data_IF_023038750248
#
_entry.id   IF_023038750248
#
_cell.length_a   1.000
_cell.length_b   1.000
_cell.length_c   1.000
_cell.angle_alpha   90.00
_cell.angle_beta   90.00
_cell.angle_gamma   90.00
#
_symmetry.space_group_name_H-M   'P 1'
#
loop_
_entity.id
_entity.type
_entity.pdbx_description
1 polymer ?
#
# COMPACT_ATOMS: atom_id res chain seq x y z
N UNK A 1 -40.85 4.64 22.06
CA UNK A 1 -40.08 5.83 20.94
C UNK A 1 -39.10 5.32 19.49
N UNK A 2 -39.27 5.13 18.92
CA UNK A 2 -38.81 4.32 17.83
C UNK A 2 -37.25 4.67 17.59
N UNK A 3 -36.02 4.22 16.85
CA UNK A 3 -34.90 4.73 16.50
C UNK A 3 -34.56 5.04 15.40
N UNK A 4 -34.94 5.68 14.22
CA UNK A 4 -34.56 5.76 13.05
C UNK A 4 -33.16 5.61 12.69
N UNK A 5 -33.11 4.23 11.85
CA UNK A 5 -31.95 4.43 11.57
C UNK A 5 -31.71 4.80 10.08
N UNK A 6 -30.59 5.90 9.66
CA UNK A 6 -30.50 7.04 8.72
C UNK A 6 -29.93 5.58 7.74
N UNK A 7 -30.29 5.07 6.49
CA UNK A 7 -29.93 4.46 5.34
C UNK A 7 -29.02 5.33 5.22
N UNK A 8 -28.01 5.70 4.56
CA UNK A 8 -26.83 6.12 3.12
C UNK A 8 -27.09 5.86 2.20
N UNK A 9 -28.31 5.76 1.06
CA UNK A 9 -27.76 5.79 -0.19
C UNK A 9 -26.26 5.87 -0.81
N UNK A 10 -25.83 4.91 -1.53
CA UNK A 10 -24.40 4.92 -2.21
C UNK A 10 -24.66 5.21 -3.75
N UNK A 11 -24.17 6.77 -3.85
CA UNK A 11 -23.97 6.98 -5.73
C UNK A 11 -24.34 5.35 -6.22
N UNK A 12 -24.69 5.89 -7.85
CA UNK A 12 -23.73 4.94 -8.92
C UNK A 12 -22.33 4.57 -9.69
N UNK A 13 -21.80 3.80 -9.88
CA UNK A 13 -20.45 3.66 -9.92
C UNK A 13 -20.09 4.65 -11.48
N UNK A 14 -19.09 5.04 -11.55
CA UNK A 14 -18.82 5.97 -13.02
C UNK A 14 -17.68 4.70 -13.36
N UNK A 15 -18.52 4.35 -14.06
CA UNK A 15 -18.00 3.60 -15.34
C UNK A 15 -16.66 4.25 -16.25
N UNK A 16 -15.58 3.44 -15.64
CA UNK A 16 -14.31 3.80 -16.55
C UNK A 16 -13.47 2.42 -16.95
N UNK A 17 -13.38 2.53 -18.13
CA UNK A 17 -12.92 1.14 -18.83
C UNK A 17 -11.79 0.76 -18.22
N UNK A 18 -11.81 -0.32 -17.69
CA UNK A 18 -11.07 -1.50 -17.89
C UNK A 18 -10.17 -2.18 -18.86
N UNK A 19 -9.18 -2.14 -19.42
CA UNK A 19 -8.86 -3.05 -20.08
C UNK A 19 -9.20 -4.41 -19.90
N UNK A 20 -9.51 -5.29 -20.76
CA UNK A 20 -9.91 -6.55 -20.87
C UNK A 20 -8.12 -7.39 -20.01
N UNK A 21 -8.45 -8.18 -19.16
CA UNK A 21 -7.24 -9.04 -19.11
C UNK A 21 -7.11 -10.66 -20.01
N UNK A 22 -6.73 -11.28 -20.53
CA UNK A 22 -7.08 -12.42 -21.08
C UNK A 22 -7.05 -13.65 -19.30
N UNK A 23 -8.03 -14.52 -19.92
CA UNK A 23 -8.00 -15.84 -18.80
C UNK A 23 -6.86 -16.48 -19.33
N UNK A 24 -6.21 -17.14 -18.23
CA UNK A 24 -5.21 -18.22 -18.26
C UNK A 24 -5.02 -19.30 -18.55
N UNK A 25 -4.15 -19.27 -20.07
CA UNK A 25 -4.00 -20.66 -20.78
C UNK A 25 -2.94 -21.25 -19.67
N UNK A 26 -3.24 -22.30 -19.62
CA UNK A 26 -2.29 -23.47 -18.79
C UNK A 26 -0.76 -23.57 -20.05
N UNK A 27 0.57 -23.23 -19.22
CA UNK A 27 1.35 -23.78 -20.01
C UNK A 27 2.14 -22.59 -21.32
N UNK A 28 2.77 -21.84 -21.02
CA UNK A 28 4.33 -21.37 -22.19
C UNK A 28 5.27 -20.86 -20.71
N UNK A 29 6.18 -22.05 -20.86
CA UNK A 29 7.75 -21.14 -20.35
C UNK A 29 8.09 -20.21 -21.04
N UNK A 30 8.07 -19.22 -21.47
CA UNK A 30 8.93 -18.13 -21.81
C UNK A 30 9.85 -17.61 -21.01
N UNK A 31 10.97 -17.51 -21.30
CA UNK A 31 11.91 -15.95 -20.44
C UNK A 31 11.10 -14.94 -20.52
N UNK A 32 11.06 -14.75 -19.53
CA UNK A 32 10.35 -13.49 -19.23
C UNK A 32 11.22 -12.47 -19.05
N UNK A 33 11.23 -10.88 -19.90
CA UNK A 33 12.84 -10.25 -19.80
C UNK A 33 12.35 -9.50 -18.09
N UNK A 34 13.17 -9.36 -17.50
CA UNK A 34 12.97 -8.79 -16.11
C UNK A 34 14.04 -7.26 -16.20
N UNK A 35 12.91 -5.96 -16.24
CA UNK A 35 13.94 -4.66 -15.80
C UNK A 35 14.09 -3.92 -14.84
N UNK A 36 14.67 -3.52 -14.24
CA UNK A 36 14.70 -2.70 -12.93
C UNK A 36 13.81 -1.51 -13.29
N UNK A 37 13.12 -1.42 -11.62
CA UNK A 37 11.96 -0.36 -11.69
C UNK A 37 12.21 1.16 -11.00
N UNK A 38 12.78 2.36 -11.92
CA UNK A 38 13.39 2.87 -11.29
C UNK A 38 12.28 4.03 -10.41
N UNK A 39 11.48 3.67 -9.64
CA UNK A 39 10.13 4.73 -9.53
C UNK A 39 9.69 3.56 -7.95
N UNK A 40 11.02 2.71 -7.65
CA UNK A 40 10.29 2.22 -6.04
C UNK A 40 10.80 3.29 -5.10
N UNK A 41 10.54 3.68 -3.91
CA UNK A 41 9.94 5.17 -3.05
C UNK A 41 10.79 4.37 -1.95
N UNK A 42 10.12 2.75 -1.57
CA UNK A 42 10.70 2.55 0.31
C UNK A 42 10.74 1.05 -0.53
N UNK A 43 11.17 0.41 0.73
CA UNK A 43 11.25 -1.29 0.54
C UNK A 43 12.85 -1.26 -0.06
N UNK A 44 13.59 -2.78 -0.12
CA UNK A 44 15.19 -2.76 -0.81
C UNK A 44 14.77 -2.43 -1.82
N UNK A 45 15.79 -1.71 -2.20
CA UNK A 45 16.05 -1.40 -3.98
C UNK A 45 16.36 -2.99 -4.43
N UNK A 46 16.32 -3.09 -5.76
CA UNK A 46 16.45 -3.89 -6.93
C UNK A 46 15.40 -5.65 -6.40
N UNK A 47 14.48 -4.91 -5.71
CA UNK A 47 13.33 -6.64 -5.72
C UNK A 47 12.49 -6.16 -6.86
N UNK A 48 12.23 -5.38 -7.19
CA UNK A 48 10.85 -4.68 -7.75
C UNK A 48 11.37 -4.91 -9.57
N UNK A 49 11.12 -5.36 -10.34
CA UNK A 49 11.24 -5.56 -12.21
C UNK A 49 9.83 -5.65 -12.85
N UNK A 50 10.09 -4.84 -13.60
CA UNK A 50 8.94 -4.80 -14.96
C UNK A 50 8.85 -6.28 -15.67
N UNK A 51 7.49 -6.14 -15.74
CA UNK A 51 7.05 -7.28 -16.81
C UNK A 51 6.90 -6.88 -18.09
N UNK A 52 6.90 -7.74 -19.18
CA UNK A 52 6.21 -7.30 -20.60
C UNK A 52 4.41 -7.45 -19.76
N UNK A 53 4.03 -6.34 -20.68
CA UNK A 53 2.74 -6.03 -20.73
C UNK A 53 2.08 -5.01 -19.37
N UNK A 54 3.53 -4.26 -19.10
CA UNK A 54 3.33 -3.57 -18.03
C UNK A 54 3.21 -4.08 -16.43
N UNK A 55 3.02 -5.05 -16.41
CA UNK A 55 3.10 -5.83 -15.14
C UNK A 55 4.26 -5.68 -14.15
N UNK A 56 4.35 -5.76 -13.07
CA UNK A 56 5.90 -5.95 -11.89
C UNK A 56 6.05 -7.03 -11.57
N UNK A 57 6.79 -7.79 -11.23
CA UNK A 57 7.51 -8.76 -10.53
C UNK A 57 8.34 -8.00 -8.96
N UNK A 58 7.80 -8.52 -8.09
CA UNK A 58 8.29 -8.80 -6.68
C UNK A 58 9.46 -9.74 -6.39
N UNK A 59 10.05 -9.54 -6.18
CA UNK A 59 11.32 -10.45 -5.15
C UNK A 59 10.66 -10.44 -3.53
N UNK A 60 10.06 -11.35 -3.32
CA UNK A 60 9.66 -11.48 -1.77
C UNK A 60 9.52 -13.24 -0.90
N UNK A 61 9.10 -13.14 -0.01
CA UNK A 61 9.17 -14.31 0.86
C UNK A 61 7.99 -15.29 -0.17
N UNK A 62 8.44 -16.53 0.51
CA UNK A 62 7.00 -17.51 -0.47
C UNK A 62 5.88 -16.75 0.51
N UNK A 63 5.68 -16.70 2.06
CA UNK A 63 4.38 -16.09 2.38
C UNK A 63 3.70 -14.90 1.76
N UNK A 64 4.40 -14.05 0.78
CA UNK A 64 3.82 -12.74 0.20
C UNK A 64 3.09 -13.34 -0.72
N UNK A 65 3.60 -14.77 -1.59
CA UNK A 65 3.20 -15.42 -2.78
C UNK A 65 1.82 -16.17 -2.01
N UNK A 66 2.00 -16.73 -0.73
CA UNK A 66 0.74 -17.55 -0.32
C UNK A 66 -0.51 -16.49 -0.36
N UNK A 67 0.32 -15.31 0.78
CA UNK A 67 -1.43 -14.49 0.92
C UNK A 67 -1.97 -13.97 -0.23
N UNK A 68 -1.22 -13.53 -1.45
CA UNK A 68 -2.03 -13.21 -2.51
C UNK A 68 -2.28 -14.30 -3.68
N UNK A 69 -1.85 -15.70 -3.17
CA UNK A 69 -2.95 -17.10 -3.96
C UNK A 69 -3.99 -17.20 -3.02
N UNK A 70 -3.88 -16.87 -1.40
CA UNK A 70 -5.26 -16.99 -0.27
C UNK A 70 -6.45 -16.35 -1.00
N UNK A 71 -5.67 -14.78 -1.05
CA UNK A 71 -6.95 -13.80 -1.07
C UNK A 71 -7.23 -13.97 -2.79
N UNK A 72 -7.16 -13.99 -3.47
CA UNK A 72 -7.39 -14.30 -5.25
C UNK A 72 -8.04 -15.20 -5.51
N UNK A 73 -7.68 -16.58 -4.68
CA UNK A 73 -8.61 -17.54 -5.14
C UNK A 73 -9.65 -17.99 -3.87
N UNK A 74 -10.15 -16.96 -3.53
CA UNK A 74 -11.10 -17.16 -2.07
C UNK A 74 -12.27 -16.72 -2.63
N UNK A 75 -13.52 -17.46 -2.29
CA UNK A 75 -14.95 -16.93 -2.79
C UNK A 75 -15.32 -16.07 -1.69
N UNK A 76 -15.26 -16.39 -0.41
CA UNK A 76 -15.48 -15.21 1.02
C UNK A 76 -15.51 -13.67 0.45
N UNK A 77 -17.11 -13.70 0.95
CA UNK A 77 -17.13 -11.99 0.55
C UNK A 77 -15.89 -10.94 0.94
N UNK A 78 -15.76 -11.38 2.08
CA UNK A 78 -14.79 -10.39 3.12
C UNK A 78 -13.73 -10.39 2.60
N UNK A 79 -13.10 -11.31 1.48
CA UNK A 79 -11.41 -11.38 0.56
C UNK A 79 -12.19 -11.08 -0.43
N UNK A 80 -13.19 -11.31 -0.94
CA UNK A 80 -13.25 -10.54 -2.45
C UNK A 80 -13.70 -9.08 -2.55
N UNK A 81 -14.24 -8.46 -1.77
CA UNK A 81 -14.00 -7.13 -1.09
C UNK A 81 -12.79 -6.31 -1.01
N UNK A 82 -11.43 -6.86 0.44
CA UNK A 82 -10.40 -6.41 0.54
C UNK A 82 -9.88 -6.83 -0.55
N UNK A 83 -9.62 -7.32 -1.65
CA UNK A 83 -8.74 -7.46 -2.92
C UNK A 83 -9.22 -6.41 -3.97
N UNK A 84 -10.18 -5.65 -3.69
CA UNK A 84 -10.42 -4.42 -4.24
C UNK A 84 -9.37 -3.24 -3.81
N UNK A 85 -8.80 -3.86 -2.76
CA UNK A 85 -7.70 -2.49 -1.98
C UNK A 85 -6.40 -3.00 -1.86
N UNK A 86 -5.76 -4.20 -2.57
CA UNK A 86 -4.69 -4.83 -2.90
C UNK A 86 -4.23 -4.40 -4.16
N UNK A 87 -2.70 -4.38 -4.94
CA UNK A 87 -2.45 -4.83 -6.29
C UNK A 87 -2.80 -6.03 -6.51
N UNK A 88 -3.57 -5.76 -8.39
CA UNK A 88 -4.41 -6.58 -9.07
C UNK A 88 -2.75 -8.23 -9.01
N UNK A 89 -2.96 -9.10 -8.61
CA UNK A 89 -2.31 -10.24 -8.71
C UNK A 89 -2.42 -11.00 -10.13
N UNK A 90 -1.03 -10.95 -10.59
CA UNK A 90 -1.49 -11.38 -11.74
C UNK A 90 -0.61 -13.12 -12.05
N UNK A 91 0.01 -13.51 -10.55
CA UNK A 91 0.30 -14.81 -11.27
C UNK A 91 1.45 -14.73 -10.06
N UNK A 92 2.80 -16.01 -10.04
CA UNK A 92 3.96 -16.05 -8.94
C UNK A 92 4.82 -16.54 -10.02
N UNK A 93 6.32 -16.91 -9.79
CA UNK A 93 7.03 -17.22 -10.32
C UNK A 93 8.61 -17.27 -9.18
N UNK A 94 9.77 -17.74 -10.23
CA UNK A 94 10.61 -17.87 -9.26
C UNK A 94 11.79 -16.29 -10.60
N UNK A 95 12.46 -15.86 -9.84
CA UNK A 95 13.69 -14.88 -10.23
C UNK A 95 14.71 -15.39 -11.05
N UNK A 96 14.52 -15.34 -12.78
CA UNK A 96 15.22 -16.05 -13.28
C UNK A 96 16.99 -15.78 -13.19
N UNK A 97 17.72 -16.71 -13.84
CA UNK A 97 19.21 -15.93 -13.66
C UNK A 97 20.10 -15.01 -14.01
N UNK A 98 18.94 -14.84 -14.93
CA UNK A 98 19.75 -13.52 -16.17
C UNK A 98 19.26 -12.55 -15.15
N UNK A 99 18.44 -12.49 -14.68
CA UNK A 99 17.55 -11.23 -14.31
C UNK A 99 18.11 -10.79 -12.75
N UNK A 100 18.96 -11.38 -11.88
CA UNK A 100 19.86 -11.49 -11.06
C UNK A 100 20.45 -10.34 -11.04
N UNK A 101 21.06 -9.21 -10.40
CA UNK A 101 21.75 -8.32 -10.52
C UNK A 101 23.09 -8.89 -10.34
N UNK A 102 22.96 -9.79 -9.31
CA UNK A 102 24.51 -10.62 -8.50
C UNK A 102 24.41 -11.87 -8.61
N UNK A 103 23.34 -12.43 -8.85
CA UNK A 103 23.04 -14.08 -9.17
C UNK A 103 22.54 -14.49 -7.64
N UNK A 104 22.84 -13.10 -6.57
CA UNK A 104 22.03 -13.75 -4.94
C UNK A 104 20.82 -13.69 -4.57
N UNK A 105 19.66 -13.81 -5.95
CA UNK A 105 18.58 -13.50 -6.08
C UNK A 105 17.76 -14.83 -6.79
N UNK A 106 18.76 -15.36 -7.18
CA UNK A 106 18.09 -16.70 -8.36
C UNK A 106 17.26 -17.36 -7.51
N UNK A 107 15.91 -18.20 -8.46
CA UNK A 107 15.23 -19.28 -7.38
C UNK A 107 14.57 -18.06 -6.23
N UNK A 108 14.25 -17.18 -5.64
CA UNK A 108 13.61 -16.69 -5.09
C UNK A 108 12.14 -16.40 -5.86
N UNK A 109 11.40 -16.45 -4.51
CA UNK A 109 9.64 -15.96 -5.40
C UNK A 109 9.74 -14.82 -5.50
N UNK A 110 8.82 -14.94 -6.53
CA UNK A 110 8.27 -13.60 -7.09
C UNK A 110 6.85 -13.64 -7.22
N UNK A 111 6.41 -12.45 -6.79
CA UNK A 111 4.96 -12.16 -6.95
C UNK A 111 4.72 -11.18 -7.86
N UNK A 112 4.02 -11.61 -8.85
CA UNK A 112 3.35 -10.32 -10.40
C UNK A 112 2.46 -10.02 -10.01
N UNK A 113 2.25 -8.89 -10.22
CA UNK A 113 1.39 -7.23 -9.70
C UNK A 113 1.08 -6.56 -10.95
N UNK A 114 -0.08 -6.03 -10.84
CA UNK A 114 -0.21 -4.57 -11.79
C UNK A 114 0.61 -3.98 -11.39
N UNK A 115 1.26 -2.96 -11.97
CA UNK A 115 2.03 -1.30 -12.28
C UNK A 115 1.28 -0.16 -11.70
N UNK A 116 0.70 -0.07 -10.08
CA UNK A 116 0.14 0.92 -9.47
C UNK A 116 0.75 2.71 -10.20
N UNK A 117 1.60 2.65 -10.49
CA UNK A 117 2.45 4.14 -11.29
C UNK A 117 2.28 3.74 -12.87
N UNK A 118 1.74 2.93 -13.54
CA UNK A 118 2.08 2.87 -14.79
C UNK A 118 0.36 4.50 -15.62
N UNK A 119 -0.53 4.27 -14.79
CA UNK A 119 -1.66 5.43 -15.37
C UNK A 119 -0.94 6.28 -15.26
N UNK A 120 0.10 7.17 -14.19
CA UNK A 120 0.45 8.60 -14.01
C UNK A 120 1.61 9.14 -14.94
N UNK A 121 1.97 10.12 -14.72
CA UNK A 121 3.25 10.97 -15.45
C UNK A 121 4.37 11.39 -14.36
N UNK A 122 4.09 12.33 -13.09
CA UNK A 122 4.43 12.33 -12.69
C UNK A 122 4.03 12.38 -11.01
N UNK A 123 3.45 11.24 -10.30
CA UNK A 123 2.85 10.67 -9.25
C UNK A 123 3.53 11.19 -7.85
N UNK A 124 2.91 11.92 -7.48
CA UNK A 124 3.56 12.04 -5.91
C UNK A 124 2.77 10.96 -5.26
N UNK A 125 3.47 10.25 -4.41
CA UNK A 125 3.58 8.37 -3.74
C UNK A 125 4.38 9.21 -2.32
N UNK A 126 3.56 8.08 -1.67
CA UNK A 126 3.97 7.81 -0.30
C UNK A 126 3.75 6.55 -0.04
N UNK A 127 4.52 5.50 0.65
CA UNK A 127 4.88 4.23 1.47
C UNK A 127 4.11 4.70 3.08
N UNK A 128 3.31 4.67 3.58
CA UNK A 128 2.77 4.60 4.91
C UNK A 128 2.83 3.12 5.37
N UNK A 129 3.30 2.55 6.84
CA UNK A 129 3.31 1.65 7.47
C UNK A 129 2.41 1.82 8.04
N UNK A 130 1.05 1.00 7.71
CA UNK A 130 0.20 1.03 8.85
C UNK A 130 -0.17 -0.54 9.75
N UNK A 131 -0.81 -0.54 10.86
CA UNK A 131 -0.29 -0.88 12.56
C UNK A 131 0.54 -0.66 13.29
N UNK A 132 0.39 -1.32 14.51
CA UNK A 132 0.87 -0.61 15.60
C UNK A 132 1.93 -2.27 16.20
N UNK A 133 1.86 -2.84 15.66
CA UNK A 133 2.29 -4.30 15.51
C UNK A 133 2.91 -4.64 14.47
N UNK A 134 4.40 -4.88 14.15
CA UNK A 134 5.09 -5.11 13.35
C UNK A 134 6.02 -6.19 13.23
N UNK A 135 5.54 -7.59 13.63
CA UNK A 135 6.10 -8.75 13.32
C UNK A 135 5.00 -9.86 13.59
N UNK A 136 5.41 -10.32 12.41
CA UNK A 136 4.39 -11.82 12.17
C UNK A 136 4.37 -13.02 13.22
N UNK A 137 3.25 -13.95 13.58
CA UNK A 137 2.86 -14.85 14.70
C UNK A 137 4.05 -15.45 14.86
N UNK A 138 5.06 -15.92 13.84
CA UNK A 138 6.08 -17.13 13.65
C UNK A 138 7.35 -16.21 14.20
N UNK A 139 7.63 -14.66 14.20
CA UNK A 139 8.35 -13.76 14.84
C UNK A 139 9.55 -15.09 16.13
N UNK A 140 11.24 -15.15 16.34
CA UNK A 140 11.30 -15.21 17.31
C UNK A 140 11.07 -14.52 18.68
N UNK A 141 11.70 -14.83 19.85
CA UNK A 141 11.61 -13.46 20.66
C UNK A 141 13.05 -12.36 20.51
N UNK A 142 14.04 -12.66 20.10
CA UNK A 142 14.83 -11.62 19.99
C UNK A 142 13.90 -10.74 18.91
N UNK A 143 13.94 -11.11 17.44
CA UNK A 143 12.72 -10.21 16.96
C UNK A 143 11.42 -9.69 16.88
N UNK A 144 10.87 -10.15 18.00
CA UNK A 144 9.69 -9.55 18.66
C UNK A 144 10.40 -8.11 19.38
N UNK A 145 11.03 -8.59 20.57
CA UNK A 145 11.63 -7.74 21.01
C UNK A 145 12.49 -6.14 20.00
N UNK A 146 12.94 -6.70 18.93
CA UNK A 146 13.55 -5.58 18.42
C UNK A 146 12.10 -4.88 17.56
N UNK A 147 11.13 -5.46 16.90
CA UNK A 147 10.20 -5.03 16.61
C UNK A 147 8.73 -3.90 17.32
N UNK A 148 8.87 -4.83 18.72
CA UNK A 148 8.34 -4.09 19.68
C UNK A 148 8.86 -2.90 20.15
N UNK A 149 10.18 -2.50 20.00
CA UNK A 149 11.60 -1.71 20.45
C UNK A 149 11.16 -0.47 19.61
N UNK A 150 10.71 -1.49 18.21
CA UNK A 150 10.61 -0.22 16.78
C UNK A 150 9.71 0.62 16.91
N UNK A 151 8.41 -0.54 17.49
CA UNK A 151 7.15 0.15 17.22
C UNK A 151 6.75 1.37 18.78
N UNK A 152 7.49 0.95 19.33
CA UNK A 152 7.60 1.72 21.01
C UNK A 152 8.44 3.42 20.16
N UNK A 153 9.29 3.17 19.68
CA UNK A 153 10.22 4.19 19.54
C UNK A 153 10.04 5.22 18.23
N UNK A 154 9.23 4.76 17.86
CA UNK A 154 8.86 5.34 16.04
C UNK A 154 7.34 5.55 16.36
N UNK A 155 6.95 6.32 15.59
CA UNK A 155 5.28 6.60 15.38
C UNK A 155 4.25 5.24 15.26
N UNK A 156 4.69 4.01 14.16
CA UNK A 156 3.79 2.99 14.91
C UNK A 156 3.14 2.89 15.94
N UNK A 157 3.62 2.41 16.67
CA UNK A 157 2.53 2.44 18.53
C UNK A 157 1.69 3.21 19.20
N UNK A 158 1.71 4.12 18.59
CA UNK A 158 0.82 5.34 19.29
C UNK A 158 0.25 5.98 18.24
N UNK A 159 0.46 5.69 16.73
CA UNK A 159 -0.51 6.01 15.86
C UNK A 159 -0.98 5.15 14.78
N UNK A 160 -0.32 3.84 15.25
CA UNK A 160 -0.80 2.82 13.70
C UNK A 160 0.00 3.29 12.62
N UNK A 161 0.91 3.80 12.43
CA UNK A 161 1.40 5.07 11.17
C UNK A 161 2.93 5.18 11.06
N UNK A 162 3.68 5.21 10.00
CA UNK A 162 5.33 5.59 10.03
C UNK A 162 4.91 6.02 8.69
N UNK A 163 5.47 7.16 8.08
CA UNK A 163 6.27 6.70 6.67
C UNK A 163 7.39 6.22 6.40
N UNK A 164 7.05 5.62 5.51
CA UNK A 164 8.26 4.67 5.04
C UNK A 164 9.60 5.26 4.28
N UNK A 165 8.67 5.85 3.16
CA UNK A 165 9.36 7.53 2.43
C UNK A 165 8.10 8.14 1.34
N UNK A 166 8.71 9.14 0.69
CA UNK A 166 7.69 9.67 0.19
C UNK A 166 8.25 10.73 -0.92
N UNK A 167 7.47 10.59 -2.24
CA UNK A 167 8.39 11.33 -3.34
C UNK A 167 6.89 12.29 -4.00
N UNK A 168 7.20 14.05 -3.68
CA UNK A 168 6.34 14.67 -4.02
C UNK A 168 7.00 15.73 -5.24
N UNK A 169 5.80 15.22 -6.04
CA UNK A 169 5.83 16.27 -7.40
C UNK A 169 5.79 18.10 -7.14
N UNK A 170 6.24 18.69 -7.55
CA UNK A 170 6.42 19.52 -7.93
C UNK A 170 6.29 20.61 -9.37
N UNK A 171 5.30 20.87 -9.33
CA UNK A 171 4.81 20.83 -10.74
C UNK A 171 5.38 22.78 -11.05
N UNK A 172 5.84 23.54 -10.36
CA UNK A 172 6.21 25.24 -10.74
C UNK A 172 7.76 24.58 -11.69
N UNK A 173 8.27 23.69 -10.71
CA UNK A 173 9.91 23.52 -10.56
C UNK A 173 10.37 21.94 -11.55
N UNK A 174 9.24 20.65 -11.89
CA UNK A 174 9.32 19.88 -12.38
C UNK A 174 10.42 18.68 -11.23
N UNK A 175 10.71 18.81 -10.30
CA UNK A 175 11.59 18.26 -9.52
C UNK A 175 10.54 18.01 -8.18
N UNK A 176 11.38 16.60 -7.85
CA UNK A 176 11.12 15.78 -6.38
C UNK A 176 11.14 16.06 -4.69
N UNK A 177 10.36 16.60 -4.24
CA UNK A 177 10.56 16.41 -2.94
C UNK A 177 10.52 14.92 -2.36
N UNK A 178 12.31 14.61 -1.83
CA UNK A 178 12.09 13.35 -1.62
C UNK A 178 12.25 13.00 0.20
N UNK A 179 11.96 12.50 1.01
CA UNK A 179 11.65 11.74 1.85
C UNK A 179 11.70 10.28 2.13
N UNK A 180 12.69 10.01 2.82
CA UNK A 180 13.44 8.45 2.73
C UNK A 180 12.87 8.03 4.43
N UNK A 181 12.93 6.18 4.70
CA UNK A 181 12.74 5.74 5.91
C UNK A 181 13.32 6.37 7.42
N UNK A 182 14.19 7.40 6.65
CA UNK A 182 15.13 8.19 8.04
C UNK A 182 14.31 9.15 8.42
N UNK A 183 13.77 10.18 7.44
CA UNK A 183 12.91 10.92 7.79
C UNK A 183 11.71 10.33 8.42
N UNK A 184 10.95 9.27 8.25
CA UNK A 184 9.81 8.74 8.60
C UNK A 184 9.92 8.59 9.86
N UNK A 185 11.30 7.93 10.38
CA UNK A 185 11.20 7.70 12.31
C UNK A 185 12.02 9.19 12.94
N UNK A 186 12.42 9.97 12.61
CA UNK A 186 12.70 11.18 13.10
C UNK A 186 11.49 11.55 13.29
N UNK A 187 10.30 11.54 13.20
CA UNK A 187 9.09 12.17 13.57
C UNK A 187 8.83 11.57 15.14
N UNK A 188 7.90 12.36 15.77
CA UNK A 188 7.55 11.68 16.82
C UNK A 188 5.85 11.46 16.74
N UNK A 189 4.99 10.77 17.49
CA UNK A 189 3.78 10.52 17.08
C UNK A 189 2.43 12.30 17.13
N UNK A 190 3.31 13.08 17.98
CA UNK A 190 2.90 14.48 17.82
C UNK A 190 2.86 15.27 16.35
N UNK A 191 4.08 14.59 15.84
CA UNK A 191 4.57 15.41 14.49
C UNK A 191 3.84 14.50 13.23
N UNK A 192 3.60 13.27 13.37
CA UNK A 192 3.29 12.53 11.99
C UNK A 192 2.11 12.98 11.23
N UNK A 193 1.65 13.95 11.84
CA UNK A 193 0.58 14.58 11.31
C UNK A 193 1.66 15.94 9.93
N UNK A 194 2.70 16.33 10.52
CA UNK A 194 3.38 17.43 9.77
C UNK A 194 4.02 16.33 8.61
N UNK A 195 4.33 15.34 8.58
CA UNK A 195 4.84 14.40 7.54
C UNK A 195 3.99 14.33 6.32
N UNK A 196 2.36 14.18 7.03
CA UNK A 196 1.55 13.63 6.20
C UNK A 196 1.04 14.91 5.46
N UNK A 197 1.11 16.05 6.31
CA UNK A 197 0.89 17.47 5.49
C UNK A 197 1.98 18.05 4.56
N UNK A 198 3.02 17.52 4.62
CA UNK A 198 4.49 17.35 3.90
C UNK A 198 3.93 16.55 2.55
N UNK A 199 3.27 15.55 2.41
CA UNK A 199 3.04 15.06 1.35
C UNK A 199 2.10 15.42 0.16
N UNK A 200 1.03 16.44 1.55
CA UNK A 200 -0.01 17.45 0.45
C UNK A 200 0.39 18.45 -0.25
N UNK A 201 1.74 18.74 0.16
CA UNK A 201 2.01 19.93 0.08
C UNK A 201 2.85 20.51 -1.02
N UNK A 202 2.90 21.56 -1.92
CA UNK A 202 3.82 21.51 -3.26
C UNK A 202 5.10 22.71 -2.33
N UNK A 203 6.50 21.86 -3.31
CA UNK A 203 7.55 22.36 -2.20
C UNK A 203 7.85 23.45 -2.18
N UNK A 204 7.48 24.03 -3.53
CA UNK A 204 8.21 25.43 -4.11
C UNK A 204 7.14 26.18 -2.94
N UNK A 205 6.20 26.47 -3.63
CA UNK A 205 5.19 27.42 -3.06
C UNK A 205 4.46 27.04 -1.58
N UNK A 206 4.94 26.16 -0.99
CA UNK A 206 4.21 25.32 0.62
C UNK A 206 2.87 25.89 0.86
N UNK A 207 2.28 25.74 -0.74
CA UNK A 207 0.57 25.30 -0.40
C UNK A 207 0.05 24.15 -0.66
N UNK A 208 -1.39 23.62 0.05
CA UNK A 208 -1.28 22.37 -0.01
C UNK A 208 -2.16 22.51 -1.57
N UNK A 209 -2.05 20.72 -1.97
CA UNK A 209 -2.89 20.42 -3.14
C UNK A 209 -4.26 20.84 -3.19
N UNK A 210 -4.78 21.12 -4.34
CA UNK A 210 -6.14 21.18 -4.34
C UNK A 210 -7.14 20.27 -3.83
N UNK A 211 -7.81 21.00 -3.13
CA UNK A 211 -8.94 20.51 -2.35
C UNK A 211 -9.87 19.45 -3.05
N UNK A 212 -10.07 19.35 -4.27
CA UNK A 212 -10.40 17.89 -5.01
C UNK A 212 -9.74 16.82 -4.77
N UNK A 213 -8.16 16.74 -4.78
CA UNK A 213 -7.00 16.14 -4.25
C UNK A 213 -7.50 15.36 -3.25
N UNK A 214 -7.66 16.05 -2.13
CA UNK A 214 -7.77 15.18 -0.70
C UNK A 214 -9.33 14.96 -0.61
N UNK A 215 -10.26 15.46 -1.13
CA UNK A 215 -11.62 14.91 -1.18
C UNK A 215 -12.16 13.24 -1.95
N UNK A 216 -10.98 13.33 -3.11
CA UNK A 216 -11.08 12.42 -4.02
C UNK A 216 -9.93 11.18 -2.89
N UNK A 217 -9.22 11.26 -2.20
CA UNK A 217 -8.25 10.32 -1.70
C UNK A 217 -8.95 9.89 -0.04
N UNK A 218 -9.57 10.80 0.39
CA UNK A 218 -10.31 10.81 1.78
C UNK A 218 -11.18 9.66 0.87
N UNK A 219 -12.22 9.96 -0.22
CA UNK A 219 -13.20 9.12 -0.13
C UNK A 219 -12.98 7.54 -0.72
N UNK A 220 -11.57 7.44 -1.04
CA UNK A 220 -10.80 6.04 -1.46
C UNK A 220 -10.36 5.53 -0.32
N UNK A 221 -10.12 6.42 0.65
CA UNK A 221 -9.66 5.63 2.16
C UNK A 221 -10.36 5.53 2.67
N UNK A 222 -11.63 6.30 2.51
CA UNK A 222 -12.91 5.29 3.69
C UNK A 222 -13.50 4.23 2.85
N UNK A 223 -13.28 4.60 1.56
CA UNK A 223 -13.96 2.50 1.37
C UNK A 223 -13.20 1.57 1.73
N UNK A 224 -11.61 1.69 1.49
CA UNK A 224 -10.43 1.14 1.58
C UNK A 224 -10.77 0.36 3.37
N UNK A 225 -10.79 1.67 3.81
CA UNK A 225 -11.14 1.58 5.69
C UNK A 225 -12.51 0.71 6.25
N UNK A 226 -13.68 0.82 5.55
CA UNK A 226 -14.45 -0.16 5.38
C UNK A 226 -14.02 -1.25 4.81
N UNK A 227 -13.55 -2.02 3.73
CA UNK A 227 -13.04 -3.47 3.60
C UNK A 227 -12.18 -3.69 4.27
N UNK A 228 -11.73 -2.95 4.95
CA UNK A 228 -10.32 -3.21 5.96
C UNK A 228 -11.28 -3.90 7.50
N UNK A 229 -12.12 -3.13 7.89
CA UNK A 229 -12.86 -3.50 9.22
C UNK A 229 -13.70 -4.75 8.80
N UNK A 230 -13.78 -5.02 7.81
CA UNK A 230 -14.24 -6.53 6.92
C UNK A 230 -14.01 -7.58 7.17
N UNK A 231 -12.70 -7.43 6.31
CA UNK A 231 -11.70 -8.36 5.84
C UNK A 231 -10.96 -9.23 7.16
N UNK A 232 -10.83 -10.75 7.18
CA UNK A 232 -10.23 -11.53 8.04
C UNK A 232 -9.16 -11.89 8.20
N UNK A 233 -8.20 -10.70 7.75
CA UNK A 233 -6.71 -10.75 7.36
C UNK A 233 -5.94 -10.44 8.54
N UNK A 234 -4.55 -10.57 9.01
CA UNK A 234 -3.35 -9.97 9.59
C UNK A 234 -2.51 -9.33 8.86
N UNK A 235 -2.31 -8.25 8.54
CA UNK A 235 -1.39 -7.17 7.87
C UNK A 235 -0.19 -6.55 8.40
N UNK A 236 0.27 -7.47 9.39
CA UNK A 236 1.99 -6.97 10.08
C UNK A 236 2.90 -6.44 9.22
N UNK A 237 3.52 -5.12 9.45
CA UNK A 237 4.08 -4.50 8.67
C UNK A 237 3.87 -4.99 7.19
N UNK A 238 2.70 -4.43 7.03
CA UNK A 238 2.28 -3.72 5.94
C UNK A 238 2.00 -2.62 5.69
N UNK A 239 1.68 -1.92 4.33
CA UNK A 239 1.91 -0.65 4.43
C UNK A 239 0.70 0.14 3.14
N UNK A 240 0.39 1.41 3.47
CA UNK A 240 -0.48 2.02 2.43
C UNK A 240 0.37 2.89 1.51
N UNK A 241 0.15 2.53 0.09
CA UNK A 241 0.62 2.66 -0.72
C UNK A 241 -0.48 4.02 -1.42
N UNK A 242 0.00 5.97 -0.75
CA UNK A 242 -1.17 6.81 -1.58
C UNK A 242 -0.09 6.87 -3.18
N UNK A 243 -0.95 7.74 -3.71
CA UNK A 243 -0.94 8.18 -5.18
C UNK A 243 -1.80 9.29 -5.60
N UNK A 244 -0.71 10.43 -5.51
CA UNK A 244 -1.76 11.42 -6.53
C UNK A 244 -0.87 12.04 -7.47
N UNK A 245 -1.73 12.26 -8.89
CA UNK A 245 -1.44 13.67 -9.55
C UNK A 245 -2.43 14.17 -10.04
N UNK A 246 -2.68 15.66 -9.86
CA UNK A 246 -3.98 16.01 -9.99
C UNK A 246 -4.89 15.44 -8.89
N UNK A 247 -5.99 15.56 -9.84
CA UNK A 247 -7.45 14.85 -8.72
C UNK A 247 -7.76 13.40 -9.14
N UNK A 248 -6.39 12.81 -9.92
CA UNK A 248 -6.48 11.46 -9.84
C UNK A 248 -5.64 10.46 -8.74
N UNK A 249 -6.44 10.08 -8.29
CA UNK A 249 -5.67 9.55 -6.92
C UNK A 249 -5.91 7.75 -6.78
N UNK A 250 -4.90 7.30 -5.90
CA UNK A 250 -5.26 5.81 -5.50
C UNK A 250 -4.67 5.54 -4.00
N UNK A 251 -5.24 4.79 -3.79
CA UNK A 251 -4.50 4.37 -2.40
C UNK A 251 -5.12 2.06 -2.05
N UNK A 252 -3.42 1.77 -2.31
CA UNK A 252 -3.71 0.36 -1.93
C UNK A 252 -2.51 -0.29 -0.94
N UNK A 253 -3.31 -0.93 -0.22
CA UNK A 253 -2.51 -1.88 0.47
C UNK A 253 -1.32 -2.68 0.27
N UNK A 254 -0.02 -2.64 0.32
CA UNK A 254 0.84 -3.41 -0.28
C UNK A 254 1.72 -4.04 0.77
N UNK A 255 2.81 -4.72 0.28
CA UNK A 255 3.69 -5.63 1.87
C UNK A 255 3.31 -6.74 2.37
N UNK A 256 2.75 -8.03 1.88
CA UNK A 256 2.25 -8.64 2.91
C UNK A 256 3.28 -9.96 3.13
N UNK A 257 4.45 -9.78 3.11
CA UNK A 257 5.58 -10.73 3.60
C UNK A 257 5.46 -10.98 5.75
N UNK A 258 4.37 -10.57 5.93
CA UNK A 258 4.36 -11.07 7.27
C UNK A 258 2.77 -11.18 7.73
N UNK A 259 1.46 -11.01 6.24
CA UNK A 259 0.25 -10.92 6.65
C UNK A 259 -0.25 -12.75 6.12
N UNK A 260 -1.51 -12.90 6.73
CA UNK A 260 -2.04 -14.18 6.65
C UNK A 260 -3.36 -13.69 6.46
N UNK A 261 -4.48 -14.85 5.90
CA UNK A 261 -5.93 -14.99 6.44
C UNK A 261 -6.24 -15.81 7.69
N UNK A 262 -7.37 -15.59 8.13
CA UNK A 262 -7.94 -15.67 9.34
C UNK A 262 -8.84 -16.29 8.87
N UNK A 263 -9.66 -17.11 9.97
CA UNK A 263 -10.89 -17.64 10.21
C UNK A 263 -12.01 -16.54 10.29
N UNK A 264 -12.87 -16.98 9.18
CA UNK A 264 -14.27 -16.06 9.58
C UNK A 264 -14.66 -15.39 10.85
N UNK A 265 -14.29 -16.02 12.23
CA UNK A 265 -14.47 -15.94 13.54
C UNK A 265 -13.71 -14.64 13.88
N UNK A 266 -12.89 -14.84 13.35
CA UNK A 266 -11.84 -13.87 13.45
C UNK A 266 -12.48 -12.27 13.62
N UNK A 267 -11.59 -11.40 14.22
CA UNK A 267 -12.20 -9.88 14.08
C UNK A 267 -11.28 -9.28 13.01
N UNK A 268 -11.12 -7.85 12.48
CA UNK A 268 -10.42 -7.54 11.67
C UNK A 268 -8.89 -7.18 12.52
N UNK A 269 -7.62 -6.84 11.71
CA UNK A 269 -6.70 -6.28 12.19
C UNK A 269 -7.14 -4.95 12.70
N UNK A 270 -6.93 -4.68 14.26
CA UNK A 270 -7.43 -3.96 14.94
C UNK A 270 -6.52 -2.71 14.64
N UNK A 271 -4.91 -2.75 14.47
CA UNK A 271 -3.97 -2.27 14.23
C UNK A 271 -4.06 -1.54 12.76
N UNK A 272 -4.27 -2.35 11.83
CA UNK A 272 -4.39 -1.82 10.58
C UNK A 272 -4.98 -0.59 10.79
N UNK A 273 -6.27 -1.40 10.93
CA UNK A 273 -7.80 -0.32 11.45
C UNK A 273 -7.67 0.75 11.93
N UNK A 274 -6.77 1.29 12.92
CA UNK A 274 -6.38 2.00 13.69
C UNK A 274 -5.64 3.05 13.00
N UNK A 275 -4.36 2.35 12.11
CA UNK A 275 -3.56 3.09 11.77
C UNK A 275 -4.17 3.81 10.03
N UNK A 276 -5.20 3.53 9.50
CA UNK A 276 -5.73 3.60 8.40
C UNK A 276 -6.85 5.12 9.07
N UNK A 277 -7.07 4.88 9.93
CA UNK A 277 -8.30 5.55 10.61
C UNK A 277 -7.76 7.43 10.90
N UNK A 278 -6.71 6.97 11.38
CA UNK A 278 -5.59 8.25 11.90
C UNK A 278 -4.90 8.81 10.51
N UNK A 279 -4.93 8.18 9.00
CA UNK A 279 -4.56 8.97 8.39
C UNK A 279 -5.74 9.30 7.78
N UNK A 280 -6.62 8.98 7.52
CA UNK A 280 -8.16 9.51 7.21
C UNK A 280 -8.09 10.85 7.98
N UNK A 281 -8.47 10.84 9.45
CA UNK A 281 -8.38 11.99 10.34
C UNK A 281 -7.14 12.62 10.07
N UNK A 282 -5.91 12.58 9.59
CA UNK A 282 -5.19 13.83 9.26
C UNK A 282 -5.81 14.21 7.90
N UNK A 283 -5.73 13.45 6.82
CA UNK A 283 -6.92 14.18 5.55
C UNK A 283 -7.62 15.41 5.68
N UNK A 284 -8.57 15.10 6.51
CA UNK A 284 -9.78 15.54 7.30
C UNK A 284 -9.83 16.78 7.57
N UNK A 285 -8.37 16.54 8.69
CA UNK A 285 -7.89 17.86 8.91
C UNK A 285 -7.44 19.07 8.03
N UNK A 286 -6.40 18.66 7.13
CA UNK A 286 -6.13 19.38 5.94
C UNK A 286 -7.12 20.28 4.88
N UNK A 287 -8.36 19.07 4.49
CA UNK A 287 -9.55 19.90 4.29
C UNK A 287 -10.39 20.98 5.19
N UNK A 288 -10.21 21.34 6.24
CA UNK A 288 -10.96 22.12 6.88
C UNK A 288 -9.70 23.20 7.45
N UNK A 289 -8.72 23.32 6.71
CA UNK A 289 -7.45 24.81 6.82
C UNK A 289 -7.77 25.18 5.78
N UNK A 290 -8.74 25.09 4.82
CA UNK A 290 -8.94 25.97 3.65
C UNK A 290 -10.51 26.86 3.85
#
# INVERSE_FOLDING_TARGET
MTARRHSIEIPPELSSRAPSVPSPSTDVTTSQAYAPFDHQIAGHAGQIFGLAGGLLAKVCPQKEVDFYKAVFASDREDLVEFRKSVPQFAGSGDLAADASLNGEAVGNPTVHLENLLAPYTHPSVADIKIGTRLYGDEADEAKKARMEEQARTTTSGKTGLRICGMKVYDPYTSNYLTHDRKYGRSLSAEEIHLGIRTFFTIPSSATLVPTATLTALREKLTILLHRLETARVRLYGASILLIYEGSDVDARIIDFAHSHVESEQAGPDEGAVFGVRNLLQSIEKLLQME
#
